data_IF_210343024430
#
_entry.id   IF_210343024430
#
_cell.length_a   1.000
_cell.length_b   1.000
_cell.length_c   1.000
_cell.angle_alpha   90.00
_cell.angle_beta   90.00
_cell.angle_gamma   90.00
#
_symmetry.space_group_name_H-M   'P 1'
#
loop_
_entity.id
_entity.type
_entity.pdbx_description
1 polymer ?
#
# COMPACT_ATOMS: atom_id res chain seq x y z
N UNK A 1 -3.21 3.39 -30.33
CA UNK A 1 -3.89 3.30 -29.18
C UNK A 1 -5.26 3.01 -30.03
N UNK A 2 -5.31 1.99 -30.71
CA UNK A 2 -7.27 1.35 -31.09
C UNK A 2 -7.95 1.97 -29.72
N UNK A 3 -9.19 2.52 -30.92
CA UNK A 3 -10.18 3.39 -30.02
C UNK A 3 -11.09 2.67 -29.53
N UNK A 4 -11.30 1.21 -29.25
CA UNK A 4 -12.16 0.23 -29.06
C UNK A 4 -12.19 -0.80 -28.16
N UNK A 5 -10.68 -0.25 -27.49
CA UNK A 5 -10.50 -1.08 -25.82
C UNK A 5 -10.63 -0.59 -24.75
N UNK A 6 -11.99 -0.78 -24.09
CA UNK A 6 -12.38 -0.39 -23.18
C UNK A 6 -11.91 -0.59 -22.03
N UNK A 7 -11.52 1.07 -21.20
CA UNK A 7 -10.79 1.08 -20.01
C UNK A 7 -11.39 0.15 -18.97
N UNK A 8 -10.26 -0.56 -18.60
CA UNK A 8 -11.06 -1.65 -17.67
C UNK A 8 -10.39 -0.70 -15.47
N UNK A 9 -11.53 -1.18 -14.47
CA UNK A 9 -11.04 -1.05 -13.16
C UNK A 9 -10.72 0.72 -13.17
N UNK A 10 -11.53 1.85 -13.84
CA UNK A 10 -11.04 3.01 -13.95
C UNK A 10 -9.20 3.23 -14.27
N UNK A 11 -8.95 2.73 -15.14
CA UNK A 11 -7.54 2.98 -15.33
C UNK A 11 -7.05 2.61 -16.50
N UNK A 12 -5.83 3.21 -16.84
CA UNK A 12 -5.02 2.98 -18.01
C UNK A 12 -4.80 1.50 -18.69
N UNK A 13 -5.99 0.74 -18.59
CA UNK A 13 -5.39 -0.82 -18.73
C UNK A 13 -7.01 -1.16 -19.68
N UNK A 14 -6.18 -2.16 -20.73
CA UNK A 14 -7.25 -2.80 -21.32
C UNK A 14 -7.33 -3.49 -20.70
N UNK A 15 -8.27 -4.93 -21.61
CA UNK A 15 -8.05 -6.12 -21.55
C UNK A 15 -7.21 -6.91 -22.12
N UNK A 16 -6.85 -6.57 -23.63
CA UNK A 16 -5.65 -6.55 -24.54
C UNK A 16 -4.65 -6.96 -23.47
N UNK A 17 -4.18 -5.19 -23.21
CA UNK A 17 -3.26 -5.25 -22.41
C UNK A 17 -2.67 -6.39 -21.11
N UNK A 18 -3.69 -6.26 -20.44
CA UNK A 18 -4.12 -7.34 -19.24
C UNK A 18 -3.81 -8.68 -19.39
N UNK A 19 -4.35 -9.36 -20.12
CA UNK A 19 -3.82 -10.52 -20.84
C UNK A 19 -2.89 -11.06 -21.02
N UNK A 20 -1.58 -9.50 -21.87
CA UNK A 20 -0.57 -9.54 -22.44
C UNK A 20 0.39 -10.02 -20.87
N UNK A 21 0.14 -8.73 -20.19
CA UNK A 21 0.82 -8.78 -18.58
C UNK A 21 0.67 -10.05 -17.94
N UNK A 22 -0.54 -10.52 -17.69
CA UNK A 22 -0.48 -12.11 -16.81
C UNK A 22 0.13 -13.04 -17.55
N UNK A 23 -0.10 -12.88 -19.29
CA UNK A 23 0.38 -14.23 -19.78
C UNK A 23 1.89 -14.24 -19.68
N UNK A 24 2.62 -12.95 -20.22
CA UNK A 24 3.82 -12.72 -19.44
C UNK A 24 4.56 -13.34 -18.19
N UNK A 25 4.15 -12.56 -17.06
CA UNK A 25 4.13 -13.14 -15.84
C UNK A 25 3.82 -14.22 -15.73
N UNK A 26 2.79 -15.25 -16.15
CA UNK A 26 2.61 -16.41 -15.78
C UNK A 26 3.58 -17.98 -17.00
N UNK A 27 4.09 -16.80 -17.78
CA UNK A 27 4.75 -17.49 -18.96
C UNK A 27 3.98 -18.79 -19.58
N UNK A 28 2.86 -18.03 -19.90
CA UNK A 28 1.90 -19.53 -20.82
C UNK A 28 1.66 -18.54 -22.22
N UNK A 29 1.10 -19.12 -23.32
CA UNK A 29 0.41 -19.27 -24.14
C UNK A 29 -1.04 -19.52 -24.04
N UNK A 30 -1.69 -19.69 -22.93
CA UNK A 30 -3.18 -19.73 -22.89
C UNK A 30 -3.64 -18.65 -22.60
N UNK A 31 -4.98 -17.85 -23.75
CA UNK A 31 -5.47 -16.21 -23.54
C UNK A 31 -6.67 -16.60 -22.71
N UNK A 32 -7.06 -15.48 -22.62
CA UNK A 32 -8.37 -15.39 -21.58
C UNK A 32 -9.74 -15.80 -22.69
N UNK A 33 -11.01 -16.47 -21.98
CA UNK A 33 -11.86 -16.90 -22.83
C UNK A 33 -13.14 -15.73 -22.57
N UNK A 34 -14.03 -16.04 -23.34
CA UNK A 34 -15.41 -15.32 -23.53
C UNK A 34 -15.70 -15.20 -22.50
N UNK A 35 -15.86 -15.53 -21.59
CA UNK A 35 -16.34 -15.88 -19.86
C UNK A 35 -15.45 -14.72 -18.76
N UNK A 36 -14.24 -14.24 -19.55
CA UNK A 36 -13.15 -13.14 -18.44
C UNK A 36 -14.11 -12.48 -17.80
N UNK A 37 -13.58 -12.48 -16.50
CA UNK A 37 -14.36 -11.70 -15.90
C UNK A 37 -13.56 -10.44 -14.40
N UNK A 38 -13.57 -9.31 -14.19
CA UNK A 38 -13.04 -8.56 -13.04
C UNK A 38 -14.22 -8.18 -12.19
N UNK A 39 -13.62 -8.42 -10.72
CA UNK A 39 -14.53 -8.30 -9.86
C UNK A 39 -14.04 -7.49 -9.24
N UNK A 40 -14.12 -5.97 -8.39
CA UNK A 40 -13.91 -5.68 -7.62
C UNK A 40 -13.89 -6.04 -6.25
N UNK A 41 -12.74 -6.08 -5.58
CA UNK A 41 -12.43 -6.40 -4.38
C UNK A 41 -12.59 -5.41 -3.41
N UNK A 42 -13.75 -5.79 -2.02
CA UNK A 42 -13.48 -4.34 -1.18
C UNK A 42 -14.90 -3.06 -1.96
N UNK A 43 -15.93 -2.74 -1.98
CA UNK A 43 -16.89 -1.79 -2.28
C UNK A 43 -16.55 -0.62 -1.32
N UNK A 44 -16.34 0.51 -1.43
CA UNK A 44 -15.86 1.59 -0.64
C UNK A 44 -14.53 1.52 -0.10
N UNK A 45 -13.63 0.45 -0.09
CA UNK A 45 -12.31 -0.10 0.57
C UNK A 45 -11.37 -0.10 -0.53
N UNK A 46 -10.26 0.61 0.25
CA UNK A 46 -9.33 0.89 -1.19
C UNK A 46 -8.67 2.82 -1.11
N UNK A 47 -8.19 3.45 -0.74
CA UNK A 47 -7.74 5.09 -0.70
C UNK A 47 -6.92 5.25 -1.87
N UNK A 48 -5.64 4.11 -2.34
CA UNK A 48 -4.46 3.97 -3.28
C UNK A 48 -4.70 3.04 -4.24
N UNK A 49 -5.58 2.08 -4.37
CA UNK A 49 -5.74 1.52 -5.86
C UNK A 49 -6.66 0.42 -5.77
N UNK A 50 -7.26 0.64 -6.76
CA UNK A 50 -8.53 -0.68 -7.29
C UNK A 50 -7.62 -2.35 -6.92
N UNK A 51 -8.36 -2.94 -6.07
CA UNK A 51 -7.82 -4.41 -5.78
C UNK A 51 -9.12 -5.09 -6.75
N UNK A 52 -9.12 -5.51 -7.68
CA UNK A 52 -10.00 -7.25 -8.32
C UNK A 52 -9.96 -8.15 -8.35
N UNK A 53 -10.71 -9.13 -8.24
CA UNK A 53 -10.44 -10.54 -8.60
C UNK A 53 -10.79 -10.55 -10.17
N UNK A 54 -9.53 -11.26 -10.85
CA UNK A 54 -9.85 -11.36 -12.11
C UNK A 54 -10.11 -13.28 -12.01
N UNK A 55 -10.81 -13.50 -13.25
CA UNK A 55 -11.36 -14.45 -13.71
C UNK A 55 -10.94 -14.92 -15.70
N UNK A 56 -9.83 -15.18 -15.37
CA UNK A 56 -9.80 -15.63 -16.82
C UNK A 56 -10.02 -15.93 -18.13
N UNK A 57 -10.79 -17.15 -17.34
CA UNK A 57 -11.43 -18.54 -18.05
C UNK A 57 -10.83 -18.96 -19.61
N UNK A 58 -10.08 -19.16 -18.77
CA UNK A 58 -8.60 -19.85 -19.42
C UNK A 58 -8.60 -20.53 -21.22
N UNK A 59 -8.65 -20.47 -21.82
CA UNK A 59 -8.79 -21.22 -23.35
C UNK A 59 -7.60 -22.53 -23.25
N UNK A 60 -8.10 -23.54 -23.78
CA UNK A 60 -7.36 -24.76 -24.20
C UNK A 60 -6.94 -25.15 -22.77
N UNK A 61 -6.86 -26.43 -22.60
CA UNK A 61 -6.47 -27.11 -21.11
C UNK A 61 -5.42 -27.28 -20.22
N UNK A 62 -5.65 -26.11 -19.55
CA UNK A 62 -4.60 -24.92 -18.25
C UNK A 62 -4.99 -25.65 -17.23
N UNK A 63 -5.06 -26.63 -16.93
CA UNK A 63 -5.13 -27.41 -15.45
C UNK A 63 -4.04 -26.84 -14.65
N UNK A 64 -3.01 -26.38 -14.67
CA UNK A 64 -1.54 -25.57 -14.02
C UNK A 64 -1.91 -23.84 -13.44
N UNK A 65 -2.93 -23.70 -14.60
CA UNK A 65 -3.44 -22.11 -14.21
C UNK A 65 -4.09 -21.64 -13.37
N UNK A 66 -3.54 -20.31 -12.43
CA UNK A 66 -4.82 -20.09 -11.51
C UNK A 66 -5.95 -19.84 -12.27
N UNK A 67 -7.17 -20.63 -11.49
CA UNK A 67 -8.28 -20.15 -12.08
C UNK A 67 -9.09 -18.84 -11.78
N UNK A 68 -8.32 -18.35 -10.63
CA UNK A 68 -8.75 -17.09 -10.36
C UNK A 68 -6.73 -16.33 -9.64
N UNK A 69 -7.05 -14.87 -9.97
CA UNK A 69 -6.21 -14.14 -9.89
C UNK A 69 -6.78 -13.01 -8.93
N UNK A 70 -5.26 -12.12 -8.16
CA UNK A 70 -5.73 -10.91 -7.83
C UNK A 70 -4.83 -9.77 -8.32
N UNK A 71 -5.80 -8.89 -8.78
CA UNK A 71 -4.82 -8.16 -9.61
C UNK A 71 -5.18 -6.54 -8.98
N UNK A 72 -3.88 -6.06 -8.53
CA UNK A 72 -3.70 -4.43 -7.95
C UNK A 72 -3.50 -3.31 -8.84
N UNK A 73 -4.49 -2.08 -8.82
CA UNK A 73 -4.08 -1.46 -9.84
C UNK A 73 -4.00 0.00 -8.92
N UNK A 74 -2.81 0.45 -9.13
CA UNK A 74 -2.20 2.22 -8.53
C UNK A 74 -3.77 2.86 -8.83
N UNK A 75 -4.24 3.34 -7.75
CA UNK A 75 -5.39 4.87 -8.67
C UNK A 75 -5.96 5.42 -7.05
N UNK A 76 -5.62 6.99 -7.58
CA UNK A 76 -5.97 8.10 -6.53
C UNK A 76 -7.81 8.09 -6.76
N UNK A 77 -8.30 6.88 -7.42
CA UNK A 77 -10.11 7.55 -8.24
C UNK A 77 -10.82 8.04 -6.81
N UNK A 78 -10.58 6.78 -5.41
CA UNK A 78 -11.54 6.73 -4.90
C UNK A 78 -11.13 8.19 -3.25
N UNK A 79 -10.09 8.64 -3.73
CA UNK A 79 -10.19 9.72 -2.24
C UNK A 79 -10.34 10.80 -3.45
N UNK A 80 -10.01 10.74 -4.47
CA UNK A 80 -10.63 12.22 -5.53
C UNK A 80 -12.05 12.43 -5.01
N UNK A 81 -13.20 10.68 -5.09
CA UNK A 81 -14.07 11.15 -5.17
C UNK A 81 -14.98 11.16 -3.48
N UNK A 82 -14.19 10.59 -2.57
CA UNK A 82 -14.46 11.22 -0.98
C UNK A 82 -14.44 12.44 -0.92
N UNK A 83 -12.75 13.39 -1.30
CA UNK A 83 -12.79 14.74 -1.78
C UNK A 83 -14.04 15.57 -2.06
N UNK A 84 -14.65 15.60 -3.60
CA UNK A 84 -15.93 16.09 -3.63
C UNK A 84 -16.61 15.57 -3.14
N UNK A 85 -17.46 15.20 -1.98
CA UNK A 85 -17.96 14.62 -1.03
C UNK A 85 -18.09 15.45 0.33
N UNK A 86 -16.89 15.93 0.78
CA UNK A 86 -17.05 16.81 1.40
C UNK A 86 -17.53 18.38 1.54
N UNK A 87 -18.67 18.48 2.50
CA UNK A 87 -19.11 19.60 3.00
C UNK A 87 -18.38 20.31 3.74
N UNK A 88 -17.52 21.28 3.01
CA UNK A 88 -16.94 22.25 4.06
C UNK A 88 -17.71 23.41 5.04
N UNK A 89 -17.40 23.29 5.80
CA UNK A 89 -17.36 24.92 6.86
C UNK A 89 -16.17 25.46 6.06
N UNK A 90 -16.64 26.54 6.35
CA UNK A 90 -15.47 27.79 5.73
C UNK A 90 -14.26 27.51 6.17
N UNK A 91 -14.08 27.10 6.58
CA UNK A 91 -12.44 26.92 7.54
C UNK A 91 -11.82 25.89 6.80
N UNK A 92 -12.52 25.04 5.97
CA UNK A 92 -11.87 23.53 5.84
C UNK A 92 -11.90 23.55 3.98
N UNK A 93 -11.99 25.08 2.96
CA UNK A 93 -12.19 24.83 1.62
C UNK A 93 -10.63 24.59 1.28
N UNK A 94 -8.95 24.59 1.90
CA UNK A 94 -8.05 24.27 1.70
C UNK A 94 -7.99 22.50 1.70
N UNK A 95 -8.60 22.26 2.48
CA UNK A 95 -8.78 20.05 2.38
C UNK A 95 -9.29 20.00 1.16
N UNK A 96 -10.03 20.80 0.26
CA UNK A 96 -10.84 20.24 -0.91
C UNK A 96 -9.98 20.66 -1.85
N UNK A 97 -8.80 21.96 -1.80
CA UNK A 97 -8.11 21.78 -2.79
C UNK A 97 -6.50 21.10 -2.50
N UNK A 98 -6.53 20.35 -1.52
CA UNK A 98 -4.89 19.10 -1.00
C UNK A 98 -5.72 18.16 -1.43
N UNK A 99 -7.21 17.68 -1.65
CA UNK A 99 -7.13 16.76 -1.97
C UNK A 99 -7.72 16.35 -3.25
N UNK A 100 -8.18 17.76 -4.22
CA UNK A 100 -8.26 17.91 -5.42
C UNK A 100 -6.83 17.83 -6.19
N UNK A 101 -5.55 17.88 -5.65
CA UNK A 101 -3.96 17.69 -6.36
C UNK A 101 -4.02 16.49 -6.91
N UNK A 102 -4.57 16.76 -8.00
CA UNK A 102 -4.07 15.52 -9.12
C UNK A 102 -2.73 15.12 -9.11
N UNK A 103 -1.94 16.28 -9.29
CA UNK A 103 -0.41 15.95 -9.29
C UNK A 103 -0.19 15.55 -8.54
N UNK A 104 -0.01 15.59 -7.60
CA UNK A 104 0.06 14.71 -5.52
C UNK A 104 -0.04 13.52 -5.71
N UNK A 105 -1.24 13.14 -6.25
CA UNK A 105 -1.85 11.98 -5.91
C UNK A 105 -1.38 11.24 -6.90
N UNK A 106 -0.87 11.20 -8.56
CA UNK A 106 -0.23 11.13 -9.43
C UNK A 106 1.00 10.80 -9.05
N UNK A 107 1.63 11.38 -8.24
CA UNK A 107 3.06 11.45 -7.67
C UNK A 107 3.22 10.51 -6.81
N UNK A 108 2.11 9.96 -5.74
CA UNK A 108 1.87 9.34 -4.68
C UNK A 108 1.76 8.09 -5.34
N UNK A 109 0.79 7.49 -6.07
CA UNK A 109 0.44 6.19 -6.64
C UNK A 109 1.83 5.51 -6.81
N UNK A 110 2.38 6.45 -7.83
CA UNK A 110 3.80 6.11 -8.74
C UNK A 110 4.72 5.80 -7.47
N UNK A 111 4.84 6.78 -6.72
CA UNK A 111 5.83 6.10 -5.31
C UNK A 111 5.29 5.12 -4.74
N UNK A 112 4.31 5.00 -4.08
CA UNK A 112 3.59 3.55 -3.40
C UNK A 112 3.70 2.86 -3.45
N UNK A 113 2.89 2.58 -5.28
CA UNK A 113 2.99 1.43 -5.85
C UNK A 113 4.63 0.81 -6.32
N UNK A 114 5.45 1.96 -6.98
CA UNK A 114 6.67 1.27 -6.82
C UNK A 114 7.30 0.47 -5.91
N UNK A 115 7.66 1.53 -4.72
CA UNK A 115 7.88 0.65 -3.02
C UNK A 115 7.42 -0.86 -3.04
N UNK A 116 5.65 -0.89 -3.23
CA UNK A 116 5.32 -2.16 -3.33
C UNK A 116 6.13 -3.59 -4.38
N UNK A 117 6.57 -2.79 -5.64
CA UNK A 117 7.00 -3.77 -6.35
C UNK A 117 8.75 -4.30 -5.93
N UNK A 118 8.84 -3.04 -5.68
CA UNK A 118 10.68 -3.25 -4.81
C UNK A 118 10.49 -3.88 -3.57
N UNK A 119 9.41 -4.14 -2.78
CA UNK A 119 9.56 -5.06 -1.22
C UNK A 119 9.17 -6.94 -2.36
N UNK A 120 8.11 -6.58 -2.94
CA UNK A 120 8.31 -8.21 -3.62
C UNK A 120 9.20 -8.70 -4.63
N UNK A 121 9.66 -8.05 -5.01
CA UNK A 121 10.90 -8.01 -5.61
C UNK A 121 11.85 -8.51 -4.79
N UNK A 122 12.61 -7.91 -3.81
CA UNK A 122 13.58 -7.98 -3.17
C UNK A 122 13.25 -9.36 -2.57
N UNK A 123 11.91 -9.31 -2.08
CA UNK A 123 11.55 -10.95 -1.15
C UNK A 123 12.10 -11.39 -2.05
N UNK A 124 11.79 -11.54 -3.08
CA UNK A 124 11.50 -13.38 -4.20
C UNK A 124 13.41 -13.48 -4.35
N UNK A 125 13.69 -11.79 -4.72
CA UNK A 125 15.28 -11.86 -5.24
C UNK A 125 16.05 -12.48 -3.60
N UNK A 126 15.79 -12.82 -2.32
CA UNK A 126 16.28 -12.93 -1.14
C UNK A 126 15.99 -14.13 -1.03
N UNK A 127 15.20 -15.01 -1.52
CA UNK A 127 14.65 -16.08 -1.03
C UNK A 127 13.90 -16.14 0.11
N UNK A 128 13.25 -15.14 0.57
CA UNK A 128 12.12 -14.38 1.66
C UNK A 128 10.70 -14.91 1.46
N UNK A 129 10.52 -15.01 0.04
CA UNK A 129 9.34 -15.50 -0.03
C UNK A 129 8.42 -16.51 0.30
N UNK A 130 9.08 -17.07 0.50
CA UNK A 130 8.15 -18.34 1.65
C UNK A 130 8.48 -18.38 2.90
N UNK A 131 9.44 -18.07 3.07
CA UNK A 131 9.62 -17.68 4.84
C UNK A 131 8.80 -16.56 5.39
N UNK A 132 8.44 -15.43 4.86
CA UNK A 132 7.23 -14.43 5.41
C UNK A 132 6.18 -14.62 4.42
N UNK A 133 4.95 -14.56 5.50
CA UNK A 133 3.69 -14.42 5.21
C UNK A 133 3.22 -13.26 4.45
N UNK A 134 3.11 -13.72 3.24
CA UNK A 134 3.37 -12.85 2.14
C UNK A 134 2.22 -13.22 0.87
N UNK A 135 1.63 -13.04 0.20
CA UNK A 135 1.15 -13.22 -1.34
C UNK A 135 2.08 -13.59 -2.08
N UNK A 136 1.67 -15.17 -2.78
CA UNK A 136 3.06 -15.12 -4.42
C UNK A 136 2.28 -14.05 -5.13
N UNK A 137 3.47 -13.53 -5.36
CA UNK A 137 3.37 -12.05 -7.05
C UNK A 137 3.59 -13.05 -8.03
N UNK A 138 2.63 -13.20 -8.82
CA UNK A 138 3.11 -13.67 -10.15
C UNK A 138 3.89 -12.32 -11.12
N UNK A 139 3.46 -11.56 -11.01
CA UNK A 139 4.59 -10.33 -11.55
C UNK A 139 3.82 -8.97 -11.64
N UNK A 140 4.33 -7.89 -11.80
CA UNK A 140 4.45 -6.47 -11.57
C UNK A 140 5.20 -5.47 -12.59
N UNK A 141 4.35 -4.93 -12.96
CA UNK A 141 4.66 -3.67 -13.87
C UNK A 141 4.80 -2.26 -13.10
N UNK A 142 5.89 -1.69 -12.97
CA UNK A 142 6.20 -0.08 -12.54
C UNK A 142 5.88 0.86 -13.06
N UNK A 143 5.41 2.09 -12.59
CA UNK A 143 5.69 3.11 -13.36
C UNK A 143 6.62 3.59 -13.66
N UNK A 144 6.91 3.57 -15.31
CA UNK A 144 8.73 4.20 -16.20
C UNK A 144 7.77 5.37 -17.05
N UNK A 145 9.12 5.87 -17.94
CA UNK A 145 8.54 6.86 -18.59
C UNK A 145 7.83 5.63 -19.90
N UNK A 146 7.81 4.83 -20.11
CA UNK A 146 7.45 4.01 -20.75
C UNK A 146 5.95 3.55 -20.36
N UNK A 147 5.69 3.03 -19.32
CA UNK A 147 4.44 2.89 -18.86
C UNK A 147 3.96 3.61 -17.85
N UNK A 148 2.71 3.75 -17.69
CA UNK A 148 1.79 5.14 -17.48
C UNK A 148 0.96 4.71 -16.72
N UNK A 149 1.10 3.11 -16.07
CA UNK A 149 -0.08 2.27 -15.58
C UNK A 149 0.71 1.30 -14.90
N UNK A 150 1.06 1.59 -13.51
CA UNK A 150 1.36 0.23 -12.53
C UNK A 150 0.59 -0.78 -12.43
N UNK A 151 1.08 -1.91 -12.31
CA UNK A 151 -0.08 -3.24 -11.75
C UNK A 151 0.73 -4.39 -11.09
N UNK A 152 -0.34 -5.19 -10.44
CA UNK A 152 0.75 -6.05 -9.18
C UNK A 152 -0.05 -6.86 -9.90
N UNK A 153 -0.12 -8.52 -10.02
CA UNK A 153 -0.49 -9.73 -10.48
C UNK A 153 -0.10 -10.65 -9.26
N UNK A 154 -1.15 -11.14 -8.35
CA UNK A 154 -0.79 -11.82 -7.16
C UNK A 154 -1.16 -13.40 -6.95
N UNK A 155 -1.21 -13.97 -6.47
CA UNK A 155 -2.54 -15.33 -6.03
C UNK A 155 -3.32 -14.62 -5.61
N UNK A 156 -4.78 -15.44 -5.46
CA UNK A 156 -6.40 -14.87 -5.08
C UNK A 156 -6.27 -16.08 -3.67
N UNK A 157 -6.18 -15.30 -2.79
CA UNK A 157 -5.95 -15.93 -1.17
C UNK A 157 -7.52 -15.91 -0.65
N UNK A 158 -8.42 -15.36 -1.23
CA UNK A 158 -10.42 -15.02 -1.03
C UNK A 158 -10.84 -16.87 -0.62
N UNK A 159 -10.23 -17.82 -1.29
CA UNK A 159 -11.34 -19.21 -0.79
C UNK A 159 -10.86 -19.20 0.94
N UNK A 160 -9.57 -18.86 1.54
CA UNK A 160 -8.64 -19.35 2.51
C UNK A 160 -8.66 -18.33 3.40
N UNK A 161 -8.61 -16.68 3.16
CA UNK A 161 -8.00 -15.98 4.08
C UNK A 161 -9.04 -14.87 3.92
N UNK A 162 -9.37 -14.09 5.12
CA UNK A 162 -10.51 -13.39 5.74
C UNK A 162 -9.56 -12.09 6.56
N UNK A 163 -10.03 -10.90 5.98
CA UNK A 163 -9.90 -9.93 6.75
C UNK A 163 -10.93 -9.90 8.26
N UNK A 164 -9.94 -9.40 9.31
CA UNK A 164 -10.67 -9.44 10.93
C UNK A 164 -11.45 -8.27 10.94
N UNK A 165 -12.61 -8.07 11.65
CA UNK A 165 -13.07 -6.76 11.58
C UNK A 165 -12.42 -6.20 12.87
N UNK A 166 -12.22 -4.51 13.09
CA UNK A 166 -11.58 -4.05 13.54
C UNK A 166 -12.21 -3.89 14.92
N UNK A 167 -13.46 -4.56 15.57
CA UNK A 167 -14.39 -4.99 16.65
C UNK A 167 -14.29 -6.46 17.11
N UNK A 168 -13.32 -6.72 16.09
CA UNK A 168 -13.41 -8.40 16.83
C UNK A 168 -11.97 -8.37 17.76
N UNK A 169 -12.08 -9.14 18.79
CA UNK A 169 -10.69 -9.39 19.38
C UNK A 169 -9.88 -10.48 18.97
N UNK A 170 -8.58 -9.70 18.58
CA UNK A 170 -6.71 -10.96 19.09
C UNK A 170 -6.44 -11.27 19.89
N UNK A 171 -6.32 -12.96 19.79
CA UNK A 171 -5.47 -13.33 20.93
C UNK A 171 -3.95 -13.29 20.85
N UNK A 172 -3.55 -13.13 22.10
CA UNK A 172 -1.87 -13.41 21.89
C UNK A 172 -1.49 -14.22 20.98
N UNK A 173 -2.14 -15.26 20.54
CA UNK A 173 -1.50 -16.32 19.97
C UNK A 173 -1.80 -15.76 18.64
N UNK A 174 -2.77 -15.44 18.41
CA UNK A 174 -3.42 -14.24 17.09
C UNK A 174 -1.91 -13.09 16.68
N UNK A 175 -1.53 -12.23 17.68
CA UNK A 175 -0.73 -11.52 17.67
C UNK A 175 0.99 -12.00 16.68
N UNK A 176 1.06 -13.02 17.77
CA UNK A 176 1.80 -13.76 17.77
C UNK A 176 2.31 -14.51 16.56
N UNK A 177 1.95 -15.09 15.93
CA UNK A 177 1.66 -15.53 14.45
C UNK A 177 1.75 -14.53 13.90
N UNK A 178 1.59 -13.11 13.80
CA UNK A 178 1.93 -11.72 12.88
C UNK A 178 3.25 -11.34 12.83
N UNK A 179 4.03 -11.47 14.13
CA UNK A 179 5.23 -11.20 14.58
C UNK A 179 6.09 -12.39 13.65
N UNK A 180 5.95 -13.59 14.09
CA UNK A 180 6.45 -14.71 14.03
C UNK A 180 6.32 -14.53 12.02
N UNK A 181 5.29 -14.07 11.14
CA UNK A 181 5.24 -14.16 9.91
C UNK A 181 6.08 -13.11 8.91
N UNK A 182 6.73 -12.04 9.96
CA UNK A 182 7.70 -11.05 9.48
C UNK A 182 8.97 -11.04 10.07
N UNK A 183 9.29 -12.13 11.14
CA UNK A 183 10.74 -11.85 11.89
C UNK A 183 11.59 -12.28 10.83
N UNK A 184 11.14 -13.27 9.96
CA UNK A 184 12.81 -13.64 8.63
C UNK A 184 12.87 -12.28 7.96
N UNK A 185 12.12 -11.39 7.64
CA UNK A 185 12.70 -10.24 6.83
C UNK A 185 13.25 -9.38 7.87
N UNK A 186 12.71 -9.31 9.34
CA UNK A 186 13.94 -8.37 10.21
C UNK A 186 15.05 -9.05 10.33
N UNK A 187 14.95 -10.73 10.83
CA UNK A 187 16.51 -10.91 11.19
C UNK A 187 17.35 -10.94 10.02
N UNK A 188 16.88 -10.72 8.13
CA UNK A 188 17.44 -10.81 7.24
C UNK A 188 18.30 -9.48 7.50
N UNK A 189 17.47 -8.36 7.63
CA UNK A 189 18.38 -6.82 7.19
C UNK A 189 19.16 -6.98 9.35
N UNK A 190 19.19 -7.38 10.22
CA UNK A 190 20.31 -7.67 11.45
C UNK A 190 21.13 -8.34 10.87
N UNK A 191 21.12 -10.02 10.27
CA UNK A 191 22.19 -10.03 9.76
C UNK A 191 23.03 -9.34 8.62
N UNK A 192 22.55 -8.50 8.10
CA UNK A 192 23.30 -7.48 6.76
C UNK A 192 23.00 -5.99 6.87
N UNK A 193 23.38 -6.00 7.71
CA UNK A 193 23.48 -4.28 8.35
C UNK A 193 23.77 -3.19 7.32
N UNK A 194 25.23 -3.76 6.23
CA UNK A 194 25.35 -3.23 5.39
C UNK A 194 24.76 -3.41 4.05
N UNK A 195 23.75 -4.04 3.97
CA UNK A 195 22.78 -4.15 2.74
C UNK A 195 22.71 -2.99 1.43
N UNK A 196 23.36 -2.33 0.68
CA UNK A 196 23.13 -0.91 0.31
C UNK A 196 22.02 -1.81 -0.32
N UNK A 197 20.50 -1.31 0.14
CA UNK A 197 19.13 -1.42 -1.41
C UNK A 197 19.57 0.29 -1.59
N UNK A 198 20.49 0.44 -2.48
CA UNK A 198 20.69 2.25 -2.81
C UNK A 198 19.35 2.29 -3.60
N UNK A 199 18.34 3.71 -2.97
CA UNK A 199 17.31 4.23 -3.35
C UNK A 199 16.03 3.83 -3.29
N UNK A 200 16.36 2.10 -2.66
CA UNK A 200 14.95 1.17 -1.74
C UNK A 200 14.80 1.66 -0.90
N UNK A 201 13.08 1.36 -0.64
CA UNK A 201 13.05 1.39 0.31
C UNK A 201 13.33 2.61 1.74
N UNK A 202 13.65 3.95 0.47
CA UNK A 202 13.17 5.36 1.35
C UNK A 202 12.29 6.24 1.55
N UNK A 203 11.67 5.62 2.89
CA UNK A 203 10.02 5.91 3.52
C UNK A 203 9.72 6.74 2.10
N UNK A 204 8.67 5.58 1.46
CA UNK A 204 8.37 6.55 0.27
C UNK A 204 7.12 7.72 0.41
N UNK A 205 6.66 7.69 1.25
CA UNK A 205 6.15 8.83 1.54
C UNK A 205 7.13 10.34 1.30
N UNK A 206 8.29 10.67 2.10
CA UNK A 206 9.33 11.00 2.14
C UNK A 206 9.70 11.42 0.78
N UNK A 207 9.64 10.41 -0.19
CA UNK A 207 10.16 10.68 -1.52
C UNK A 207 9.08 11.08 -2.41
N UNK A 208 7.68 10.67 -2.19
CA UNK A 208 6.69 11.38 -2.72
C UNK A 208 6.57 13.24 -2.38
N UNK A 209 6.72 13.66 -1.27
CA UNK A 209 6.90 15.01 -0.32
C UNK A 209 8.31 15.33 -0.81
N UNK A 210 8.97 14.90 -1.21
CA UNK A 210 10.35 15.56 -1.65
C UNK A 210 10.42 15.78 -3.06
N UNK A 211 9.75 14.92 -3.98
CA UNK A 211 10.03 15.11 -5.44
C UNK A 211 9.03 16.21 -5.30
N UNK A 212 7.71 16.17 -4.81
CA UNK A 212 6.90 17.72 -5.25
C UNK A 212 7.48 18.83 -4.29
N UNK A 213 8.17 18.73 -3.46
CA UNK A 213 9.30 19.80 -2.67
C UNK A 213 9.98 20.75 -3.60
N UNK A 214 10.25 19.94 -4.48
CA UNK A 214 11.81 20.96 -5.51
C UNK A 214 10.54 21.22 -7.05
N UNK A 215 9.79 21.06 -7.15
CA UNK A 215 8.84 21.79 -8.08
C UNK A 215 9.07 23.35 -7.30
N UNK A 216 8.36 24.40 -7.88
CA UNK A 216 8.22 25.74 -8.10
C UNK A 216 6.33 26.07 -7.51
N UNK A 217 6.90 26.63 -6.38
CA UNK A 217 5.55 26.27 -5.33
C UNK A 217 5.40 25.05 -4.31
N UNK A 218 6.25 24.11 -4.29
CA UNK A 218 6.29 22.98 -3.60
C UNK A 218 6.21 23.17 -2.22
N UNK A 219 7.39 24.21 -1.92
CA UNK A 219 7.26 24.44 -0.13
C UNK A 219 6.48 25.06 0.38
N UNK A 220 5.67 26.07 -0.55
CA UNK A 220 4.32 26.56 -0.01
C UNK A 220 3.59 26.15 0.13
N UNK A 221 3.06 24.56 -1.01
CA UNK A 221 2.29 23.56 -0.85
C UNK A 221 1.78 22.76 0.40
N UNK A 222 3.44 22.46 0.72
CA UNK A 222 4.20 21.63 1.91
C UNK A 222 3.49 21.88 3.43
N UNK A 223 3.78 23.32 3.41
CA UNK A 223 3.59 24.09 4.49
C UNK A 223 1.79 24.49 4.76
N UNK A 224 1.43 24.54 3.77
CA UNK A 224 -0.13 24.44 4.09
C UNK A 224 -0.60 22.90 4.51
N UNK A 225 0.17 21.82 3.90
CA UNK A 225 0.02 20.54 4.46
C UNK A 225 0.23 20.36 6.06
N UNK A 226 1.50 20.48 6.21
CA UNK A 226 1.16 20.82 7.82
C UNK A 226 0.49 21.71 8.53
N UNK A 227 -0.06 22.88 8.02
CA UNK A 227 -0.83 23.52 8.89
C UNK A 227 -2.19 22.70 9.06
N UNK A 228 -2.80 22.16 7.60
CA UNK A 228 -3.52 21.33 7.81
C UNK A 228 -3.35 19.81 9.15
N UNK A 229 -2.26 19.27 8.73
CA UNK A 229 -2.64 18.26 10.03
C UNK A 229 -2.63 18.86 11.36
N UNK A 230 -1.95 19.49 11.65
CA UNK A 230 -1.69 20.40 12.68
C UNK A 230 -3.51 21.19 13.35
N UNK A 231 -3.90 21.27 12.53
CA UNK A 231 -5.33 21.66 12.96
C UNK A 231 -5.97 20.32 12.59
N UNK A 232 -6.34 19.42 12.07
CA UNK A 232 -6.74 18.81 12.10
C UNK A 232 -6.25 18.14 13.62
N UNK A 233 -5.29 18.06 14.91
CA UNK A 233 -5.02 17.56 15.85
C UNK A 233 -5.78 18.64 16.90
N UNK A 234 -5.23 19.32 15.98
CA UNK A 234 -6.15 21.10 17.04
C UNK A 234 -7.68 20.48 17.47
N UNK A 235 -8.23 20.29 16.52
CA UNK A 235 -9.80 19.96 16.55
C UNK A 235 -10.24 19.17 17.28
N UNK A 236 -9.28 18.01 17.44
CA UNK A 236 -9.61 16.45 18.40
C UNK A 236 -9.49 17.29 19.89
N UNK A 237 -9.24 18.96 20.37
CA UNK A 237 -9.84 19.41 21.49
C UNK A 237 -11.08 19.68 21.55
N UNK A 238 -11.97 19.56 20.21
CA UNK A 238 -13.40 20.38 20.42
C UNK A 238 -14.10 18.82 21.16
N UNK A 239 -13.35 17.66 20.31
CA UNK A 239 -14.34 16.09 21.00
C UNK A 239 -13.46 15.72 22.15
N UNK A 240 -12.62 15.76 22.83
CA UNK A 240 -11.68 15.35 23.58
C UNK A 240 -11.46 16.52 24.73
N UNK A 241 -12.28 17.18 24.63
CA UNK A 241 -12.52 18.51 25.43
C UNK A 241 -11.30 18.45 27.24
N UNK A 242 -11.56 16.93 27.97
CA UNK A 242 -10.28 16.86 29.09
C UNK A 242 -9.06 16.46 29.17
N UNK A 243 -9.16 16.36 27.23
CA UNK A 243 -7.49 16.21 27.57
C UNK A 243 -7.40 17.05 26.74
N UNK A 244 -7.52 18.61 26.44
CA UNK A 244 -7.22 19.63 25.83
C UNK A 244 -5.64 19.95 26.16
N UNK A 245 -5.07 20.05 27.18
CA UNK A 245 -3.37 20.01 27.36
C UNK A 245 -2.83 19.42 27.38
N UNK A 246 -3.18 18.02 26.99
CA UNK A 246 -2.34 16.86 25.94
C UNK A 246 -2.06 17.33 24.63
N UNK A 247 -3.48 17.84 24.17
CA UNK A 247 -3.25 18.24 22.56
C UNK A 247 -2.32 19.33 22.83
N UNK A 248 -2.25 20.35 23.32
CA UNK A 248 -1.43 21.22 23.83
C UNK A 248 0.40 21.25 23.63
N UNK A 249 0.58 20.32 24.48
CA UNK A 249 1.63 19.74 24.51
C UNK A 249 2.13 19.04 23.71
N UNK A 250 1.03 18.22 23.26
CA UNK A 250 1.42 17.69 21.53
C UNK A 250 1.80 18.96 20.66
N UNK A 251 1.14 19.57 20.14
CA UNK A 251 1.04 20.70 19.66
C UNK A 251 2.27 21.37 19.41
N UNK A 252 2.60 21.89 21.03
CA UNK A 252 4.00 22.26 21.06
C UNK A 252 5.22 21.69 20.65
N UNK A 253 5.27 20.24 20.59
CA UNK A 253 6.19 19.58 20.13
C UNK A 253 5.98 19.03 17.86
N UNK A 254 5.07 19.57 17.61
CA UNK A 254 4.47 19.15 16.27
C UNK A 254 5.30 18.90 15.53
N UNK A 255 6.05 20.46 15.42
CA UNK A 255 6.31 20.60 14.10
C UNK A 255 7.66 19.65 14.32
N UNK A 256 8.35 19.64 15.55
CA UNK A 256 9.53 18.59 15.68
C UNK A 256 9.56 17.19 15.34
N UNK A 257 7.88 16.66 16.26
CA UNK A 257 7.65 15.32 15.50
C UNK A 257 7.43 14.93 14.13
N UNK A 258 7.05 16.18 13.37
CA UNK A 258 6.75 15.84 12.02
C UNK A 258 7.67 15.86 11.10
N UNK A 259 8.81 16.06 11.52
CA UNK A 259 10.12 16.07 10.49
C UNK A 259 10.17 14.81 10.10
N UNK A 260 9.93 14.66 8.97
CA UNK A 260 10.30 13.25 8.01
C UNK A 260 11.80 13.07 7.66
N UNK A 261 12.64 13.89 7.87
CA UNK A 261 13.73 13.85 7.73
C UNK A 261 14.34 13.07 8.70
N UNK A 262 13.62 12.98 10.24
CA UNK A 262 13.88 12.13 11.09
C UNK A 262 13.74 10.58 11.01
N UNK A 263 12.79 10.22 9.92
CA UNK A 263 12.47 9.28 10.21
C UNK A 263 13.69 8.25 10.46
N UNK A 264 14.65 8.64 9.47
CA UNK A 264 16.23 8.05 9.13
C UNK A 264 16.56 7.76 10.26
N UNK A 265 17.03 9.32 11.01
CA UNK A 265 17.78 9.19 12.03
C UNK A 265 17.21 8.90 13.13
N UNK A 266 16.26 8.97 13.92
CA UNK A 266 15.97 8.46 14.88
C UNK A 266 16.51 6.97 15.47
N UNK A 267 16.56 6.15 14.41
CA UNK A 267 16.49 4.74 15.02
C UNK A 267 18.51 4.90 14.77
N UNK A 268 19.33 5.61 14.80
CA UNK A 268 20.89 5.75 14.88
C UNK A 268 20.72 6.26 15.90
N UNK A 269 20.48 7.70 16.19
CA UNK A 269 20.55 8.78 17.14
C UNK A 269 20.53 7.35 18.47
N UNK A 270 19.33 6.81 18.63
CA UNK A 270 18.93 5.84 19.62
C UNK A 270 19.66 4.48 19.35
N UNK A 271 20.56 4.26 18.55
CA UNK A 271 21.01 2.97 18.86
C UNK A 271 20.64 1.50 18.17
N UNK A 272 19.54 2.07 17.69
CA UNK A 272 18.81 0.94 17.16
C UNK A 272 18.65 0.31 15.74
N UNK A 273 19.08 -0.62 15.63
CA UNK A 273 19.54 -1.25 13.84
C UNK A 273 18.52 -0.99 13.40
N UNK A 274 18.43 -0.55 12.05
CA UNK A 274 17.45 -0.35 10.94
C UNK A 274 17.37 -1.92 10.49
N UNK A 275 15.89 -2.17 9.87
CA UNK A 275 15.18 -3.49 9.09
C UNK A 275 14.20 -2.34 8.40
N UNK A 276 13.73 -3.16 7.64
CA UNK A 276 12.61 -3.16 6.84
C UNK A 276 11.62 -3.51 7.43
N UNK A 277 10.33 -2.10 7.58
CA UNK A 277 9.37 -2.82 8.62
C UNK A 277 8.13 -2.29 7.04
N UNK A 278 7.19 -2.85 7.51
CA UNK A 278 5.60 -3.18 6.84
C UNK A 278 4.93 -1.46 6.75
N UNK A 279 5.40 -0.55 7.45
CA UNK A 279 5.26 0.84 7.67
C UNK A 279 3.74 1.13 7.98
N UNK A 280 2.67 0.08 8.04
CA UNK A 280 0.95 0.09 7.68
C UNK A 280 0.35 -1.12 8.10
N UNK A 281 1.44 -1.89 9.46
CA UNK A 281 1.07 -3.35 9.70
C UNK A 281 -0.47 -3.14 10.76
N UNK A 282 -1.63 -3.27 10.64
CA UNK A 282 -2.81 -3.33 11.68
C UNK A 282 -4.14 -4.29 10.49
N UNK A 283 -4.74 -4.63 11.57
CA UNK A 283 -5.52 -6.31 11.06
C UNK A 283 -6.37 -5.67 9.86
N UNK A 284 -6.61 -4.86 9.16
CA UNK A 284 -7.25 -5.02 7.69
C UNK A 284 -6.48 -5.20 6.90
N UNK A 285 -4.83 -5.23 6.99
CA UNK A 285 -3.92 -5.73 6.41
C UNK A 285 -3.43 -7.41 6.43
N UNK A 286 -4.07 -8.06 7.40
CA UNK A 286 -3.81 -9.32 7.50
C UNK A 286 -5.18 -10.30 7.47
N UNK A 287 -4.64 -11.45 6.34
CA UNK A 287 -5.45 -12.22 5.90
C UNK A 287 -5.06 -13.62 7.17
N UNK A 288 -6.39 -13.71 7.75
CA UNK A 288 -6.72 -15.66 8.69
C UNK A 288 -7.36 -16.30 8.12
N UNK A 289 -6.81 -17.67 8.19
CA UNK A 289 -7.89 -18.46 7.96
C UNK A 289 -8.26 -18.90 9.41
N UNK A 290 -9.80 -18.76 9.54
CA UNK A 290 -10.62 -19.36 10.25
C UNK A 290 -10.90 -20.69 10.36
N UNK A 291 -10.79 -21.42 11.18
CA UNK A 291 -10.93 -22.85 11.59
C UNK A 291 -12.25 -23.45 12.09
N UNK A 292 -12.78 -22.51 11.74
CA UNK A 292 -14.68 -22.69 12.06
C UNK A 292 -14.49 -23.07 14.38
N UNK A 293 -13.61 -22.65 14.80
CA UNK A 293 -13.44 -23.39 16.25
C UNK A 293 -12.94 -21.73 16.65
N UNK A 294 -12.81 -20.54 16.58
CA UNK A 294 -12.49 -19.55 17.00
C UNK A 294 -11.19 -19.66 16.90
N UNK A 295 -10.19 -20.45 16.18
CA UNK A 295 -9.03 -20.24 16.06
C UNK A 295 -8.39 -19.38 14.50
N UNK A 296 -7.61 -18.65 14.73
CA UNK A 296 -6.66 -18.29 13.62
C UNK A 296 -5.93 -18.58 12.97
N UNK A 297 -5.13 -18.70 11.41
CA UNK A 297 -3.93 -19.19 11.41
C UNK A 297 -3.12 -17.90 10.10
N UNK A 298 -2.52 -17.50 10.56
CA UNK A 298 -2.12 -16.12 9.54
C UNK A 298 -1.88 -16.66 8.31
N UNK A 299 -2.58 -16.13 7.27
CA UNK A 299 -2.61 -16.17 5.77
C UNK A 299 -1.04 -15.46 5.09
N UNK A 300 -1.48 -14.23 5.39
CA UNK A 300 -0.74 -13.50 4.52
C UNK A 300 -0.65 -12.01 5.25
N UNK A 301 0.04 -11.23 5.18
CA UNK A 301 0.32 -9.73 5.74
C UNK A 301 0.75 -9.35 4.03
N UNK A 302 -0.38 -7.93 4.24
CA UNK A 302 -0.57 -7.05 3.14
C UNK A 302 -0.50 -5.78 2.75
N UNK A 303 -0.62 -4.92 1.47
CA UNK A 303 -0.15 -3.77 1.39
C UNK A 303 0.84 -2.92 1.69
N UNK A 304 2.33 -3.57 1.49
CA UNK A 304 3.39 -3.75 1.54
C UNK A 304 3.95 -1.60 1.21
N UNK A 305 3.11 -1.56 0.47
CA UNK A 305 3.31 0.08 -0.45
C UNK A 305 4.08 1.14 0.45
N UNK A 306 3.89 0.96 1.62
CA UNK A 306 4.69 1.99 2.56
C UNK A 306 5.83 1.21 3.40
N UNK A 307 6.24 0.35 3.17
CA UNK A 307 7.36 -0.58 3.27
C UNK A 307 8.64 0.41 3.51
N UNK A 308 9.33 0.64 4.34
CA UNK A 308 10.91 1.82 4.38
C UNK A 308 11.98 1.04 6.10
N UNK A 309 12.87 1.45 5.33
CA UNK A 309 13.98 0.97 6.33
C UNK A 309 14.03 2.01 8.21
N UNK A 310 13.73 1.42 9.24
CA UNK A 310 13.14 1.87 10.18
C UNK A 310 14.09 0.91 10.94
N UNK A 311 14.01 1.95 12.53
CA UNK A 311 14.01 0.80 13.90
C UNK A 311 13.03 0.21 14.19
N UNK A 312 13.17 -0.78 15.12
CA UNK A 312 12.45 -1.95 15.47
C UNK A 312 13.24 -2.01 16.83
N UNK A 313 11.71 -1.47 18.01
CA UNK A 313 12.11 -1.65 19.36
C UNK A 313 11.11 -2.84 19.95
#
# INVERSE_FOLDING_TARGET
>A
MNVNDECILGALLSWTELEELVRGFLKTEARFGDGKKLEKLGVNQGFLSVVARLTPDWRDDSSELPATLVVKVPTSETMLEMAKQIELADGVKQIREFLEDVEFHRGMDRALHNNECDFYEFVASKGLATSIAVPRVFGFRRFSKEHRQGIIVMEDLSDVGRVTSLWENLSVDDAKQVIDGIIPLHSFFLENPDIEESGKFDAPLSTAYRQQNLKVGGPILASYRFQMVKGMVESVKLTLRKQARLIDDLLYVFDSLVDLRKLKTIPVELGIPNVLIHGDLWISNILWRHDGIGRRQLVAVLDWQVSFLSGVK
#
